data_IF_543988044708
#
_entry.id   IF_543988044708
#
_cell.length_a   1.000
_cell.length_b   1.000
_cell.length_c   1.000
_cell.angle_alpha   90.00
_cell.angle_beta   90.00
_cell.angle_gamma   90.00
#
_symmetry.space_group_name_H-M   'P 1'
#
loop_
_entity.id
_entity.type
_entity.pdbx_description
1 polymer ?
#
# COMPACT_ATOMS: atom_id res chain seq x y z
N UNK A 1 -15.91 -7.47 -19.85
CA UNK A 1 -15.71 -7.82 -17.73
C UNK A 1 -14.95 -7.38 -17.28
N UNK A 2 -15.65 -7.84 -15.86
CA UNK A 2 -14.50 -7.18 -14.91
C UNK A 2 -12.94 -7.79 -14.64
N UNK A 3 -12.77 -9.06 -15.50
CA UNK A 3 -11.13 -9.88 -15.55
C UNK A 3 -10.59 -9.21 -16.68
N UNK A 4 -11.35 -8.39 -18.18
CA UNK A 4 -10.36 -7.69 -18.84
C UNK A 4 -10.05 -6.14 -18.66
N UNK A 5 -10.98 -5.40 -17.69
CA UNK A 5 -11.09 -4.46 -17.41
C UNK A 5 -9.32 -4.67 -16.30
N UNK A 6 -9.62 -5.44 -15.56
CA UNK A 6 -8.01 -5.80 -14.42
C UNK A 6 -6.92 -5.83 -15.19
N UNK A 7 -7.29 -7.01 -16.30
CA UNK A 7 -6.24 -7.04 -17.30
C UNK A 7 -5.48 -5.92 -17.82
N UNK A 8 -6.40 -5.20 -18.34
CA UNK A 8 -5.97 -3.54 -19.03
C UNK A 8 -5.12 -2.94 -17.98
N UNK A 9 -5.46 -3.08 -16.80
CA UNK A 9 -5.29 -1.89 -15.95
C UNK A 9 -3.93 -2.54 -15.26
N UNK A 10 -3.49 -3.73 -15.05
CA UNK A 10 -2.44 -4.66 -15.23
C UNK A 10 -1.31 -4.39 -16.31
N UNK A 11 -1.76 -4.45 -17.32
CA UNK A 11 -0.82 -3.89 -18.39
C UNK A 11 -1.08 -2.44 -18.90
N UNK A 12 -1.40 -1.90 -18.26
CA UNK A 12 -1.46 -0.30 -18.84
C UNK A 12 -1.97 0.24 -19.75
N UNK A 13 -2.90 -1.00 -20.01
CA UNK A 13 -3.55 -0.25 -21.29
C UNK A 13 -5.16 0.56 -20.72
N UNK A 14 -5.29 0.60 -19.48
CA UNK A 14 -6.33 1.50 -18.85
C UNK A 14 -6.25 2.69 -18.83
N UNK A 15 -6.74 3.85 -19.22
CA UNK A 15 -6.34 5.30 -19.43
C UNK A 15 -6.80 5.96 -18.05
N UNK A 16 -7.78 4.96 -17.54
CA UNK A 16 -8.13 5.94 -16.09
C UNK A 16 -9.02 4.41 -15.38
N UNK A 17 -8.29 4.21 -13.90
CA UNK A 17 -9.24 3.63 -12.67
C UNK A 17 -8.60 3.48 -11.50
N UNK A 18 -9.84 3.06 -10.47
CA UNK A 18 -9.70 2.80 -9.44
C UNK A 18 -9.19 1.72 -8.71
N UNK A 19 -8.17 1.92 -8.11
CA UNK A 19 -7.30 1.13 -6.77
C UNK A 19 -6.77 1.35 -5.38
N UNK A 20 -7.05 0.39 -4.08
CA UNK A 20 -6.78 0.85 -3.46
C UNK A 20 -5.63 0.18 -2.58
N UNK A 21 -5.00 0.54 -1.89
CA UNK A 21 -3.63 -0.44 -1.49
C UNK A 21 -3.95 -0.20 0.14
N UNK A 22 -3.62 -1.74 0.85
CA UNK A 22 -3.47 -1.44 2.02
C UNK A 22 -1.84 -2.13 2.95
N UNK A 23 -1.65 -1.32 3.66
CA UNK A 23 -0.20 -1.93 3.76
C UNK A 23 0.38 -3.45 4.70
N UNK A 24 1.14 -3.69 3.94
CA UNK A 24 1.55 -4.90 4.59
C UNK A 24 2.15 -4.74 5.89
N UNK A 25 2.98 -3.50 5.80
CA UNK A 25 3.68 -3.17 6.95
C UNK A 25 3.98 -2.15 7.15
N UNK A 26 4.28 -1.72 8.34
CA UNK A 26 4.10 -0.10 9.12
C UNK A 26 5.40 0.52 8.48
N UNK A 27 5.60 0.88 7.02
CA UNK A 27 6.76 1.38 6.61
C UNK A 27 6.41 1.98 5.41
N UNK A 28 7.03 3.64 5.32
CA UNK A 28 6.20 4.26 3.99
C UNK A 28 6.57 3.86 3.17
N UNK A 29 7.94 3.09 2.78
CA UNK A 29 8.41 2.31 1.40
C UNK A 29 6.79 1.58 1.05
N UNK A 30 6.17 0.78 1.80
CA UNK A 30 5.38 -0.15 1.34
C UNK A 30 4.25 0.43 0.37
N UNK A 31 4.02 2.29 0.71
CA UNK A 31 3.29 2.89 -0.08
C UNK A 31 3.90 4.10 -1.15
N UNK A 32 5.31 4.13 -1.10
CA UNK A 32 6.01 4.63 -2.07
C UNK A 32 6.87 3.43 -3.10
N UNK A 33 6.95 2.10 -2.99
CA UNK A 33 7.28 1.43 -3.78
C UNK A 33 6.06 1.12 -5.00
N UNK A 34 4.90 1.65 -4.54
CA UNK A 34 4.04 1.97 -5.65
C UNK A 34 4.52 2.66 -6.92
N UNK A 35 5.15 3.80 -6.82
CA UNK A 35 6.11 4.42 -7.40
C UNK A 35 7.34 4.43 -8.21
N UNK A 36 7.76 3.26 -8.04
CA UNK A 36 9.75 3.06 -8.20
C UNK A 36 9.00 1.84 -9.55
N UNK A 37 10.30 2.49 -10.45
CA UNK A 37 9.69 2.20 -11.90
C UNK A 37 10.51 0.55 -12.14
N UNK A 38 10.70 -0.26 -11.64
CA UNK A 38 11.19 -1.51 -11.57
C UNK A 38 10.00 -2.17 -10.81
N UNK A 39 9.11 -1.55 -10.32
CA UNK A 39 7.83 -2.41 -9.97
C UNK A 39 6.68 -2.19 -10.93
N UNK A 40 6.92 -1.80 -12.09
CA UNK A 40 5.88 -1.81 -13.04
C UNK A 40 4.56 -3.57 -13.09
N UNK A 41 3.24 -3.10 -13.09
CA UNK A 41 2.51 -3.81 -13.65
C UNK A 41 2.83 -4.10 -14.75
N UNK A 42 2.47 -5.76 -15.34
CA UNK A 42 2.28 -6.63 -14.38
C UNK A 42 2.95 -7.31 -13.32
N UNK A 43 4.50 -7.25 -13.31
CA UNK A 43 5.19 -8.00 -12.38
C UNK A 43 5.25 -7.42 -11.25
N UNK A 44 5.09 -6.11 -11.05
CA UNK A 44 5.06 -5.10 -9.75
C UNK A 44 3.71 -4.45 -9.52
N UNK A 45 3.83 -3.77 -8.20
CA UNK A 45 2.39 -3.30 -7.93
C UNK A 45 2.55 -1.44 -8.83
N UNK A 46 2.93 -1.19 -8.90
CA UNK A 46 3.33 0.18 -10.21
C UNK A 46 2.04 0.26 -10.89
N UNK A 47 1.07 0.11 -10.82
CA UNK A 47 -0.44 0.25 -11.64
C UNK A 47 -0.52 1.37 -12.50
N UNK A 48 0.48 2.39 -12.12
CA UNK A 48 0.19 3.96 -12.73
C UNK A 48 1.49 3.89 -13.60
N UNK A 49 2.29 3.30 -13.84
CA UNK A 49 3.54 2.82 -14.53
C UNK A 49 4.29 4.01 -14.85
N UNK A 50 4.52 4.94 -13.59
CA UNK A 50 4.81 6.41 -12.92
C UNK A 50 6.40 5.25 -12.84
N UNK A 51 7.38 6.49 -13.35
CA UNK A 51 8.55 6.75 -13.39
C UNK A 51 9.43 8.02 -13.80
N UNK A 52 10.09 8.02 -12.57
CA UNK A 52 11.11 9.42 -12.64
C UNK A 52 12.37 9.07 -11.68
N UNK A 53 13.15 9.44 -12.80
CA UNK A 53 14.91 9.20 -12.05
C UNK A 53 15.30 9.20 -11.05
N UNK A 54 14.82 9.98 -10.67
CA UNK A 54 15.17 10.88 -9.19
C UNK A 54 14.47 10.50 -7.98
N UNK A 55 13.17 10.05 -8.44
CA UNK A 55 12.52 9.51 -7.49
C UNK A 55 12.93 7.72 -7.26
N UNK A 56 13.13 7.31 -8.41
CA UNK A 56 14.10 6.02 -8.04
C UNK A 56 15.18 6.29 -7.66
N UNK A 57 16.01 7.20 -7.61
CA UNK A 57 17.50 7.18 -7.41
C UNK A 57 16.89 7.57 -5.30
N UNK A 58 16.27 8.48 -5.21
CA UNK A 58 15.77 8.58 -3.84
C UNK A 58 15.12 7.00 -2.76
N UNK A 59 14.12 6.38 -3.68
CA UNK A 59 14.08 4.84 -3.85
C UNK A 59 14.92 4.12 -3.00
N UNK A 60 16.40 4.03 -3.88
CA UNK A 60 17.44 2.97 -4.18
C UNK A 60 18.29 3.76 -2.40
N UNK A 61 18.42 4.83 -2.43
CA UNK A 61 18.96 5.51 -1.45
C UNK A 61 18.39 5.26 -0.38
N UNK A 62 16.66 5.32 -0.23
CA UNK A 62 15.88 5.28 1.10
C UNK A 62 16.19 3.51 1.53
N UNK A 63 16.09 2.92 0.85
CA UNK A 63 16.41 1.16 0.99
C UNK A 63 17.68 0.54 1.68
N UNK A 64 18.73 1.50 1.39
CA UNK A 64 19.88 1.29 2.38
C UNK A 64 20.37 2.54 3.33
N UNK A 65 20.00 3.43 3.60
CA UNK A 65 19.74 4.15 4.55
C UNK A 65 19.34 3.56 6.19
N UNK A 66 19.94 3.56 6.92
CA UNK A 66 19.82 2.78 7.98
C UNK A 66 19.53 4.16 9.22
N UNK A 67 19.96 5.03 9.18
CA UNK A 67 19.58 6.18 9.82
C UNK A 67 17.97 6.92 10.10
N UNK A 68 16.95 6.64 10.98
CA UNK A 68 15.49 6.48 10.95
C UNK A 68 14.97 8.32 10.08
N UNK A 69 15.92 9.17 10.79
CA UNK A 69 16.09 10.54 10.28
C UNK A 69 15.70 10.80 8.93
N UNK A 70 17.25 10.52 8.56
CA UNK A 70 18.10 10.68 7.31
C UNK A 70 16.58 10.03 6.53
N UNK A 71 16.15 8.96 6.45
CA UNK A 71 15.53 7.69 5.40
C UNK A 71 13.75 8.82 5.55
N UNK A 72 13.44 9.27 6.72
CA UNK A 72 12.44 10.18 6.72
C UNK A 72 12.39 11.18 5.57
N UNK A 73 13.83 11.94 6.32
CA UNK A 73 13.52 13.38 5.14
C UNK A 73 13.66 12.35 3.79
N UNK A 74 14.33 11.38 3.62
CA UNK A 74 14.34 10.93 2.18
C UNK A 74 12.45 10.79 1.48
N UNK A 75 11.88 10.17 2.43
CA UNK A 75 10.35 10.04 1.82
C UNK A 75 9.46 10.82 1.77
N UNK A 76 10.03 12.11 2.96
CA UNK A 76 9.38 13.25 2.57
C UNK A 76 9.59 13.96 1.37
N UNK A 77 11.19 13.93 0.75
CA UNK A 77 11.41 14.59 -0.75
C UNK A 77 10.64 13.01 -1.98
N UNK A 78 10.34 12.41 -1.21
CA UNK A 78 9.96 11.47 -2.73
C UNK A 78 8.41 11.65 -2.16
N UNK A 79 7.89 12.06 -1.55
CA UNK A 79 6.32 12.02 -1.40
C UNK A 79 5.91 13.66 -2.01
N UNK A 80 6.66 14.44 -2.09
CA UNK A 80 6.52 15.63 -2.26
C UNK A 80 6.88 15.80 -3.93
N UNK A 81 7.61 14.67 -4.25
CA UNK A 81 7.65 14.60 -5.99
C UNK A 81 6.54 14.08 -6.34
N UNK A 82 5.80 12.91 -5.97
CA UNK A 82 4.82 12.09 -6.10
C UNK A 82 3.67 13.23 -6.27
N UNK A 83 3.34 14.22 -5.05
CA UNK A 83 2.41 15.40 -5.81
C UNK A 83 3.09 16.24 -6.21
N UNK A 84 3.88 16.47 -6.87
CA UNK A 84 4.06 17.16 -8.00
C UNK A 84 3.52 17.04 -9.57
N UNK A 85 3.99 15.53 -9.87
CA UNK A 85 3.53 14.92 -10.80
C UNK A 85 1.92 14.63 -10.91
N UNK A 86 1.97 14.05 -9.46
CA UNK A 86 0.27 13.64 -9.52
C UNK A 86 -0.44 12.23 -10.31
N UNK A 87 0.48 11.25 -10.25
CA UNK A 87 0.11 10.36 -10.92
C UNK A 87 -0.81 9.63 -10.56
N UNK A 88 -1.78 9.81 -9.09
CA UNK A 88 -2.57 9.36 -8.82
C UNK A 88 -3.35 10.37 -8.07
N UNK A 89 -4.49 10.43 -8.13
CA UNK A 89 -5.44 11.22 -7.19
C UNK A 89 -6.20 10.36 -5.94
N UNK A 90 -5.41 10.75 -4.93
CA UNK A 90 -5.69 10.54 -3.56
C UNK A 90 -7.01 11.05 -2.97
N UNK A 91 -8.16 10.16 -2.53
CA UNK A 91 -9.47 9.97 -2.45
C UNK A 91 -9.78 9.74 -0.70
N UNK A 92 -9.58 8.96 -0.42
CA UNK A 92 -9.50 8.49 1.30
C UNK A 92 -8.73 7.72 1.97
N UNK A 93 -8.24 7.50 3.07
CA UNK A 93 -8.03 6.48 4.10
C UNK A 93 -9.14 5.47 4.15
N UNK A 94 -8.75 4.20 4.24
CA UNK A 94 -10.37 3.20 4.30
C UNK A 94 -10.09 3.22 6.11
N UNK A 95 -11.56 3.27 6.82
CA UNK A 95 -11.56 2.68 8.09
C UNK A 95 -12.25 1.34 8.13
N UNK A 96 -11.41 0.32 8.50
CA UNK A 96 -12.00 -1.08 9.21
C UNK A 96 -12.64 -0.79 10.45
N UNK A 97 -13.53 -1.63 10.17
CA UNK A 97 -14.73 -1.97 10.93
C UNK A 97 -15.46 -3.45 11.04
N UNK A 98 -14.79 -4.02 11.86
CA UNK A 98 -15.26 -5.39 12.31
C UNK A 98 -16.59 -5.49 13.59
N UNK A 99 -18.06 -5.92 12.67
CA UNK A 99 -19.00 -6.75 13.18
C UNK A 99 -18.95 -8.05 14.10
N UNK A 100 -18.53 -8.04 15.71
CA UNK A 100 -18.58 -9.51 15.93
C UNK A 100 -19.46 -9.37 17.10
N UNK A 101 -19.87 -10.86 17.40
CA UNK A 101 -20.78 -11.55 18.40
C UNK A 101 -20.25 -11.42 19.41
N UNK A 102 -21.43 -10.60 20.37
CA UNK A 102 -21.23 -10.77 21.93
C UNK A 102 -20.45 -11.56 22.39
N UNK A 103 -20.43 -12.59 22.42
CA UNK A 103 -19.89 -14.02 22.91
C UNK A 103 -19.15 -14.98 21.90
N UNK A 104 -18.16 -13.70 21.45
CA UNK A 104 -16.59 -14.12 21.10
C UNK A 104 -15.55 -13.25 21.63
N UNK A 105 -14.65 -13.88 22.44
CA UNK A 105 -13.43 -13.12 22.93
C UNK A 105 -12.17 -13.10 22.67
N UNK A 106 -11.65 -11.89 22.85
CA UNK A 106 -10.12 -11.69 22.00
C UNK A 106 -9.73 -11.52 20.37
N UNK A 107 -11.11 -10.84 20.22
CA UNK A 107 -11.10 -10.64 19.17
C UNK A 107 -10.22 -9.06 18.92
N UNK A 108 -9.02 -8.89 17.90
CA UNK A 108 -8.48 -7.64 18.04
C UNK A 108 -8.52 -7.26 16.55
N UNK A 109 -8.05 -6.06 16.10
CA UNK A 109 -8.78 -5.52 14.58
C UNK A 109 -6.76 -5.36 14.76
N UNK A 110 -6.19 -5.91 13.45
CA UNK A 110 -4.93 -5.71 13.28
C UNK A 110 -5.11 -3.86 11.95
N UNK A 111 -4.12 -3.63 12.55
CA UNK A 111 -3.59 -2.04 11.69
C UNK A 111 -3.56 -2.25 10.40
N UNK A 112 -3.33 -3.56 10.16
CA UNK A 112 -3.16 -3.56 8.69
C UNK A 112 -3.80 -4.82 8.09
N UNK A 113 -4.97 -4.84 9.04
CA UNK A 113 -5.83 -6.11 8.47
C UNK A 113 -6.23 -6.99 8.58
N UNK A 114 -4.59 -8.15 9.22
CA UNK A 114 -4.50 -8.96 9.09
C UNK A 114 -5.33 -9.72 10.34
N UNK A 115 -6.13 -10.55 9.80
CA UNK A 115 -6.89 -11.63 10.43
C UNK A 115 -5.50 -12.53 11.46
N UNK A 116 -5.81 -12.18 12.56
CA UNK A 116 -5.17 -13.17 13.44
C UNK A 116 -6.22 -13.91 14.84
N UNK A 117 -6.32 -15.05 14.69
CA UNK A 117 -7.38 -15.86 15.28
C UNK A 117 -7.15 -16.85 16.69
N UNK A 118 -5.49 -16.44 17.02
CA UNK A 118 -4.60 -17.12 17.73
C UNK A 118 -5.23 -17.04 19.16
N UNK A 119 -6.11 -15.99 19.65
CA UNK A 119 -6.96 -15.18 20.60
C UNK A 119 -7.95 -15.58 20.55
N UNK A 120 -8.87 -15.85 19.78
CA UNK A 120 -10.19 -15.82 19.39
C UNK A 120 -10.86 -17.00 19.96
N UNK A 121 -11.63 -16.47 21.10
CA UNK A 121 -12.67 -17.85 21.38
C UNK A 121 -14.38 -17.60 21.58
N UNK A 122 -14.92 -18.42 21.29
CA UNK A 122 -16.09 -18.44 21.79
C UNK A 122 -16.20 -18.43 23.74
N UNK A 123 -17.45 -17.41 23.78
CA UNK A 123 -17.78 -18.23 25.56
C UNK A 123 -18.70 -18.81 25.43
N UNK A 124 -17.86 -20.13 26.69
CA UNK A 124 -18.88 -21.53 26.63
C UNK A 124 -18.19 -22.14 25.54
N UNK A 125 -17.45 -22.29 24.84
CA UNK A 125 -16.96 -23.07 24.08
C UNK A 125 -15.57 -23.90 24.77
N UNK A 126 -15.80 -25.41 25.38
CA UNK A 126 -14.32 -25.62 26.17
C UNK A 126 -13.46 -26.10 25.17
#
# INVERSE_FOLDING_TARGET
SAAAHRERVATGKASLFRKSWLADYPDAENFLGLFHSRNFAPSGPNYSHFSDAEFDAMFEQAMITTNAQERLEIYRSMNERIGQFMPVIPLFHDQVTHFVRNDVMGWKVSPVNRLDLREVRKKGAQ
#
